data_IF_190674331456
#
_entry.id   IF_190674331456
#
_cell.length_a   1.000
_cell.length_b   1.000
_cell.length_c   1.000
_cell.angle_alpha   90.00
_cell.angle_beta   90.00
_cell.angle_gamma   90.00
#
_symmetry.space_group_name_H-M   'P 1'
#
loop_
_entity.id
_entity.type
_entity.pdbx_description
1 polymer ?
#
# COMPACT_ATOMS: atom_id res chain seq x y z
N UNK A 1 27.38 -15.27 10.23
CA UNK A 1 26.70 -14.27 9.30
C UNK A 1 26.28 -14.47 8.31
N UNK A 2 26.35 -15.33 7.54
CA UNK A 2 25.95 -15.60 6.27
C UNK A 2 24.78 -16.28 6.37
N UNK A 3 24.11 -16.77 7.48
CA UNK A 3 22.52 -17.19 7.63
C UNK A 3 21.83 -15.74 8.29
N UNK A 4 22.46 -14.58 8.37
CA UNK A 4 21.34 -13.53 8.82
C UNK A 4 21.47 -12.73 7.41
N UNK A 5 22.59 -12.76 6.29
CA UNK A 5 21.95 -12.33 5.16
C UNK A 5 21.14 -12.60 4.20
N UNK A 6 21.31 -14.24 4.43
CA UNK A 6 20.15 -14.91 3.57
C UNK A 6 18.42 -14.34 4.01
N UNK A 7 18.60 -14.61 4.99
CA UNK A 7 17.50 -13.84 5.72
C UNK A 7 17.13 -12.97 5.48
N UNK A 8 17.60 -11.85 5.64
CA UNK A 8 17.34 -10.28 5.45
C UNK A 8 16.52 -9.99 3.83
N UNK A 9 17.58 -10.95 2.81
CA UNK A 9 17.10 -10.59 1.32
C UNK A 9 16.29 -12.11 0.96
N UNK A 10 15.84 -13.00 1.84
CA UNK A 10 14.45 -13.41 1.71
C UNK A 10 13.52 -12.61 2.18
N UNK A 11 13.80 -11.76 3.30
CA UNK A 11 12.77 -10.85 4.33
C UNK A 11 12.41 -9.81 2.97
N UNK A 12 13.27 -9.29 2.57
CA UNK A 12 13.04 -8.05 1.36
C UNK A 12 12.32 -8.72 0.23
N UNK A 13 12.36 -9.97 -0.04
CA UNK A 13 12.07 -10.50 -1.33
C UNK A 13 10.68 -10.53 -1.55
N UNK A 14 10.14 -11.21 0.06
CA UNK A 14 9.26 -11.35 0.33
C UNK A 14 8.28 -10.70 1.05
N UNK A 15 8.52 -9.34 1.34
CA UNK A 15 8.62 -8.17 2.61
C UNK A 15 6.84 -7.95 2.19
N UNK A 16 6.32 -7.71 0.88
CA UNK A 16 5.37 -7.24 0.45
C UNK A 16 4.26 -8.55 0.37
N UNK A 17 4.54 -9.60 -0.25
CA UNK A 17 3.26 -10.97 0.16
C UNK A 17 3.39 -11.07 1.80
N UNK A 18 4.29 -11.18 2.11
CA UNK A 18 4.68 -11.27 3.83
C UNK A 18 3.32 -10.29 4.40
N UNK A 19 3.59 -8.92 4.11
CA UNK A 19 2.94 -8.10 4.68
C UNK A 19 0.89 -8.32 4.52
N UNK A 20 0.86 -8.52 3.18
CA UNK A 20 -0.32 -8.33 2.63
C UNK A 20 -0.76 -10.01 3.94
N UNK A 21 -0.91 -10.93 3.69
CA UNK A 21 -1.19 -12.29 4.29
C UNK A 21 -0.88 -11.45 6.00
N UNK A 22 -0.07 -11.06 6.58
CA UNK A 22 -0.23 -10.74 7.90
C UNK A 22 -1.22 -9.29 8.00
N UNK A 23 -1.26 -8.59 7.26
CA UNK A 23 -2.61 -7.50 7.14
C UNK A 23 -4.00 -8.17 6.61
N UNK A 24 -4.34 -9.64 6.03
CA UNK A 24 -5.71 -10.13 5.70
C UNK A 24 -5.60 -11.21 7.44
N UNK A 25 -4.56 -11.47 8.04
CA UNK A 25 -4.74 -12.46 9.52
C UNK A 25 -5.50 -11.04 10.59
N UNK A 26 -4.20 -10.25 10.58
CA UNK A 26 -5.18 -8.86 11.32
C UNK A 26 -6.18 -8.42 10.50
N UNK A 27 -6.40 -8.30 9.57
CA UNK A 27 -7.70 -7.67 9.71
C UNK A 27 -8.84 -8.81 9.95
N UNK A 28 -8.98 -10.14 9.49
CA UNK A 28 -9.70 -11.66 9.64
C UNK A 28 -10.33 -11.16 11.54
N UNK A 29 -8.52 -11.08 12.44
CA UNK A 29 -8.75 -10.94 13.87
C UNK A 29 -9.43 -9.89 14.33
N UNK A 30 -9.03 -8.29 13.58
CA UNK A 30 -9.46 -7.78 14.08
C UNK A 30 -11.14 -7.36 14.51
N UNK A 31 -11.92 -8.02 13.23
CA UNK A 31 -13.43 -8.31 13.28
C UNK A 31 -13.65 -8.87 14.81
N UNK A 32 -13.52 -9.72 15.47
CA UNK A 32 -13.34 -9.62 17.28
C UNK A 32 -13.15 -8.39 18.01
N UNK A 33 -12.30 -7.93 17.95
CA UNK A 33 -12.06 -6.67 18.41
C UNK A 33 -13.00 -5.29 18.30
N UNK A 34 -13.13 -5.18 16.95
CA UNK A 34 -14.19 -4.28 16.60
C UNK A 34 -14.82 -4.39 17.10
N UNK A 35 -15.59 -5.50 17.08
CA UNK A 35 -17.30 -5.81 17.63
C UNK A 35 -17.23 -5.90 19.13
N UNK A 36 -15.84 -6.22 20.22
CA UNK A 36 -15.92 -5.52 20.97
C UNK A 36 -16.09 -3.99 21.37
N UNK A 37 -16.12 -3.25 20.59
CA UNK A 37 -16.04 -1.52 20.44
C UNK A 37 -16.72 -0.63 19.67
N UNK A 38 -17.73 -1.21 19.00
CA UNK A 38 -18.39 -1.06 17.81
C UNK A 38 -19.49 -1.77 18.41
N UNK A 39 -20.92 -1.87 18.93
CA UNK A 39 -21.91 -1.79 18.96
C UNK A 39 -22.76 -2.00 17.64
N UNK A 40 -22.45 -1.44 16.49
CA UNK A 40 -23.19 -1.13 15.03
C UNK A 40 -22.81 -2.05 14.34
N UNK A 41 -21.45 -2.76 14.30
CA UNK A 41 -20.85 -3.41 13.94
C UNK A 41 -21.54 -5.25 13.84
N UNK A 42 -22.28 -5.32 12.69
CA UNK A 42 -22.94 -6.67 12.44
C UNK A 42 -22.32 -7.39 11.62
N UNK A 43 -22.71 -9.05 11.67
CA UNK A 43 -22.05 -10.14 11.23
C UNK A 43 -21.33 -9.86 10.02
N UNK A 44 -21.78 -9.12 9.23
CA UNK A 44 -21.62 -8.84 7.55
C UNK A 44 -21.23 -7.55 7.51
N UNK A 45 -21.28 -6.85 8.42
CA UNK A 45 -21.24 -5.11 8.16
C UNK A 45 -20.15 -4.80 8.87
N UNK A 46 -19.05 -4.83 8.66
CA UNK A 46 -17.50 -4.79 8.95
C UNK A 46 -17.72 -3.23 9.22
N UNK A 47 -18.37 -2.80 10.52
CA UNK A 47 -18.71 -0.73 10.79
C UNK A 47 -16.83 0.10 10.68
N UNK A 48 -17.98 1.17 10.95
CA UNK A 48 -16.90 2.15 10.04
C UNK A 48 -15.30 2.29 10.73
N UNK A 49 -14.93 1.90 11.86
CA UNK A 49 -13.90 1.06 11.98
C UNK A 49 -12.79 0.23 11.38
N UNK A 50 -13.92 -0.59 10.82
CA UNK A 50 -12.78 -1.65 9.65
C UNK A 50 -12.41 -1.04 8.69
N UNK A 51 -12.81 0.06 8.06
CA UNK A 51 -12.45 0.88 7.09
C UNK A 51 -10.62 0.93 6.97
N UNK A 52 -10.37 1.08 7.95
CA UNK A 52 -8.86 1.58 8.41
C UNK A 52 -8.08 0.18 8.05
N UNK A 53 -8.20 -0.74 8.65
CA UNK A 53 -7.45 -2.44 8.13
C UNK A 53 -8.02 -2.77 6.77
N UNK A 54 -9.22 -2.18 5.71
CA UNK A 54 -9.53 -2.52 4.74
C UNK A 54 -9.14 -1.57 3.71
N UNK A 55 -8.78 -0.62 4.05
CA UNK A 55 -8.07 0.54 3.10
C UNK A 55 -5.83 0.08 3.27
N UNK A 56 -5.72 -0.44 4.43
CA UNK A 56 -4.27 -1.03 4.11
C UNK A 56 -4.27 -2.22 3.43
N UNK A 57 -5.10 -3.03 3.31
CA UNK A 57 -5.31 -4.58 2.50
C UNK A 57 -5.74 -3.65 1.37
N UNK A 58 -6.14 -2.78 0.93
CA UNK A 58 -6.68 -2.46 -0.44
C UNK A 58 -4.92 -1.57 -1.12
N UNK A 59 -4.47 -0.81 -0.12
CA UNK A 59 -3.37 -0.16 -0.67
C UNK A 59 -2.44 -1.30 -0.89
N UNK A 60 -1.75 -2.33 -0.11
CA UNK A 60 -1.13 -3.36 -0.07
C UNK A 60 -1.50 -4.22 -1.49
N UNK A 61 -2.84 -4.51 -1.66
CA UNK A 61 -3.02 -5.69 -2.67
C UNK A 61 -2.79 -4.66 -3.92
N UNK A 62 -2.93 -2.80 -4.03
CA UNK A 62 -2.34 -2.58 -5.25
C UNK A 62 -1.03 -2.36 -5.79
N UNK A 63 -0.14 -2.28 -4.54
CA UNK A 63 1.25 -2.40 -4.67
C UNK A 63 1.57 -3.90 -4.76
N UNK A 64 1.19 -5.26 -4.64
CA UNK A 64 1.46 -5.93 -5.07
C UNK A 64 0.71 -6.51 -6.58
N UNK A 65 0.22 -5.63 -6.85
CA UNK A 65 -0.58 -5.99 -8.49
C UNK A 65 0.25 -5.37 -9.53
N UNK A 66 0.66 -3.89 -8.90
CA UNK A 66 0.84 -2.92 -9.72
C UNK A 66 2.78 -3.43 -9.80
N UNK A 67 2.95 -3.27 -8.84
CA UNK A 67 4.77 -3.98 -9.05
C UNK A 67 5.40 -4.34 -9.77
N UNK A 68 4.53 -5.93 -9.86
CA UNK A 68 4.93 -6.82 -11.57
C UNK A 68 4.67 -6.84 -12.65
N UNK A 69 3.69 -5.40 -12.56
CA UNK A 69 3.40 -4.98 -14.28
C UNK A 69 3.90 -3.83 -14.23
N UNK A 70 4.59 -2.53 -13.91
CA UNK A 70 5.48 -2.05 -13.64
C UNK A 70 6.74 -2.33 -14.31
N UNK A 71 7.11 -3.84 -13.42
CA UNK A 71 8.71 -4.95 -14.01
C UNK A 71 8.48 -5.47 -14.97
N UNK A 72 7.57 -5.95 -15.26
CA UNK A 72 7.36 -6.68 -16.87
C UNK A 72 7.29 -5.12 -17.65
N UNK A 73 6.31 -3.95 -17.66
CA UNK A 73 5.91 -3.44 -18.83
C UNK A 73 6.83 -2.39 -19.19
N UNK A 74 7.55 -2.12 -17.61
CA UNK A 74 9.01 -0.48 -17.53
C UNK A 74 9.65 -1.25 -17.07
N UNK A 75 10.72 -1.90 -17.25
CA UNK A 75 11.74 -2.24 -16.20
C UNK A 75 12.84 -1.37 -15.87
N UNK A 76 12.66 -0.48 -17.06
CA UNK A 76 13.57 1.11 -16.68
C UNK A 76 13.36 2.19 -15.45
N UNK A 77 11.76 1.82 -15.57
CA UNK A 77 11.43 2.69 -14.46
C UNK A 77 11.76 1.71 -12.95
N UNK A 78 11.04 0.82 -13.07
CA UNK A 78 11.87 -0.16 -11.92
C UNK A 78 13.31 0.02 -11.41
N UNK A 79 13.39 0.15 -12.38
CA UNK A 79 14.96 0.39 -11.69
C UNK A 79 15.70 1.98 -10.89
N UNK A 80 14.71 2.45 -12.09
CA UNK A 80 15.26 3.90 -12.05
C UNK A 80 14.26 4.15 -10.14
N UNK A 81 13.07 3.64 -10.21
CA UNK A 81 12.80 3.51 -8.90
C UNK A 81 13.34 3.06 -7.84
N UNK A 82 14.39 1.86 -7.62
CA UNK A 82 14.92 1.33 -6.78
C UNK A 82 15.86 2.11 -6.08
N UNK A 83 16.53 2.52 -7.53
CA UNK A 83 18.15 2.60 -7.23
C UNK A 83 17.95 4.23 -7.24
N UNK A 84 17.52 5.04 -8.01
CA UNK A 84 17.98 6.90 -8.77
C UNK A 84 16.63 7.83 -7.70
N UNK A 85 15.76 6.96 -7.80
CA UNK A 85 14.60 7.62 -7.27
C UNK A 85 15.13 8.61 -6.12
N UNK A 86 15.40 7.93 -4.86
CA UNK A 86 15.64 8.82 -3.67
C UNK A 86 17.02 10.08 -4.10
N UNK A 87 17.91 9.61 -4.81
CA UNK A 87 19.07 10.27 -5.02
C UNK A 87 18.20 11.58 -5.50
N UNK A 88 17.52 11.14 -6.96
CA UNK A 88 17.09 12.68 -7.81
C UNK A 88 16.35 13.15 -7.39
N UNK A 89 15.42 12.58 -5.89
CA UNK A 89 13.86 13.07 -5.33
C UNK A 89 14.78 13.85 -4.58
N UNK A 90 16.39 13.73 -4.15
CA UNK A 90 16.66 14.44 -2.59
C UNK A 90 17.01 15.77 -3.76
N UNK A 91 17.90 15.92 -4.70
CA UNK A 91 18.19 16.48 -5.94
C UNK A 91 17.44 17.75 -6.45
N UNK A 92 16.42 17.56 -6.46
CA UNK A 92 15.10 18.33 -6.93
C UNK A 92 15.07 19.78 -6.01
N UNK A 93 14.60 20.77 -6.81
CA UNK A 93 14.32 21.98 -6.17
C UNK A 93 12.85 21.99 -5.13
N UNK A 94 12.74 22.67 -4.64
CA UNK A 94 11.99 22.72 -3.55
C UNK A 94 10.28 22.84 -4.24
N UNK A 95 10.05 24.02 -4.67
CA UNK A 95 9.02 23.76 -5.43
C UNK A 95 8.53 21.95 -6.49
N UNK A 96 9.69 21.36 -7.31
CA UNK A 96 9.34 20.52 -7.79
C UNK A 96 8.72 19.06 -7.02
N UNK A 97 9.39 19.19 -6.16
CA UNK A 97 8.98 18.56 -4.56
C UNK A 97 7.51 18.88 -4.58
N UNK A 98 6.96 20.05 -4.27
CA UNK A 98 5.98 20.39 -3.91
C UNK A 98 4.66 20.16 -5.33
N UNK A 99 5.32 19.97 -6.46
CA UNK A 99 4.43 20.05 -7.42
C UNK A 99 4.56 18.20 -7.31
N UNK A 100 5.19 17.52 -7.51
CA UNK A 100 4.80 15.94 -7.34
C UNK A 100 4.19 15.16 -6.08
N UNK A 101 4.41 16.11 -5.10
CA UNK A 101 3.52 15.62 -4.19
C UNK A 101 1.96 16.14 -4.11
N UNK A 102 1.84 17.37 -4.58
CA UNK A 102 0.17 17.87 -5.07
C UNK A 102 -0.26 16.86 -6.45
N UNK A 103 0.52 16.50 -7.76
CA UNK A 103 0.16 15.20 -8.47
C UNK A 103 -0.51 14.12 -7.94
N UNK A 104 0.58 13.45 -7.07
CA UNK A 104 0.14 12.00 -6.18
C UNK A 104 -1.17 12.66 -5.40
N UNK A 105 -1.05 13.67 -4.44
CA UNK A 105 -2.55 14.09 -4.03
C UNK A 105 -3.44 13.98 -4.90
N UNK A 106 -4.10 14.95 -5.84
CA UNK A 106 -4.74 15.06 -6.94
C UNK A 106 -5.08 13.59 -7.19
N UNK A 107 -4.30 13.20 -7.67
CA UNK A 107 -4.42 11.21 -8.40
C UNK A 107 -5.05 10.44 -7.32
N UNK A 108 -4.98 10.75 -5.95
CA UNK A 108 -5.54 10.05 -5.22
C UNK A 108 -6.93 10.40 -4.97
N UNK A 109 -7.20 11.31 -4.97
CA UNK A 109 -8.24 12.74 -4.57
C UNK A 109 -9.27 11.81 -5.90
N UNK A 110 -8.77 11.93 -7.09
CA UNK A 110 -9.37 11.55 -8.36
C UNK A 110 -9.67 10.30 -8.28
N UNK A 111 -8.87 8.68 -7.86
CA UNK A 111 -9.40 7.94 -7.60
C UNK A 111 -10.27 7.71 -6.61
N UNK A 112 -10.46 7.89 -5.45
CA UNK A 112 -11.38 8.27 -4.43
C UNK A 112 -12.62 8.58 -5.20
N UNK A 113 -12.52 9.31 -5.72
CA UNK A 113 -13.74 10.32 -6.53
C UNK A 113 -15.07 9.42 -7.46
N UNK A 114 -13.30 8.74 -8.63
CA UNK A 114 -13.93 7.56 -9.55
C UNK A 114 -14.49 6.74 -8.67
N UNK A 115 -14.00 5.94 -7.70
CA UNK A 115 -14.35 4.96 -6.80
C UNK A 115 -15.59 5.03 -6.08
N UNK A 116 -15.91 6.63 -5.89
CA UNK A 116 -17.25 6.76 -4.76
C UNK A 116 -18.41 6.81 -5.68
N UNK A 117 -17.75 7.44 -7.46
CA UNK A 117 -18.90 7.12 -8.01
C UNK A 117 -19.08 6.00 -8.67
N UNK A 118 -18.35 5.13 -8.74
CA UNK A 118 -18.62 3.64 -9.23
C UNK A 118 -19.25 2.93 -8.09
N UNK A 119 -19.68 3.38 -6.96
CA UNK A 119 -20.39 2.61 -6.20
C UNK A 119 -21.89 3.28 -5.65
N UNK A 120 -22.21 4.37 -6.18
CA UNK A 120 -23.14 5.64 -5.94
C UNK A 120 -23.69 5.51 -7.00
#
# INVERSE_FOLDING_TARGET
>A
MYWFIQISDFLRKYVLTLALGISLLLYWASQYVLRGLDVTSAPIDPGVLSAIPLTVLAVLTFMALTGPIIRQQWPVLDTYQEIFFEHTFKTLLSWQKVVIYLCLYLSLLFAFVATLSAVL
#
